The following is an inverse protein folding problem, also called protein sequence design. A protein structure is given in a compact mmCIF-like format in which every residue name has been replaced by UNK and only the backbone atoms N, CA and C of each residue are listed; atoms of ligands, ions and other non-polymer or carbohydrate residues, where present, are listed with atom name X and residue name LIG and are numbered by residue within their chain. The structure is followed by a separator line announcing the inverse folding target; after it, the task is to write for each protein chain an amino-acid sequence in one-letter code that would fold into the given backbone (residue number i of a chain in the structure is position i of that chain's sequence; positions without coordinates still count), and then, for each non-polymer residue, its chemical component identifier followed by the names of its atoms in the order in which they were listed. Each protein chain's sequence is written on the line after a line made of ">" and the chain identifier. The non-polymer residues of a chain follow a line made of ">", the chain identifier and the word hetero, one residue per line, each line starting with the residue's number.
data_IF_632403274480
#
_entry.id   IF_632403274480
#
_cell.length_a   1.000
_cell.length_b   1.000
_cell.length_c   1.000
_cell.angle_alpha   90.00
_cell.angle_beta   90.00
_cell.angle_gamma   90.00
#
_symmetry.space_group_name_H-M   'P 1'
#
loop_
_entity.id
_entity.type
_entity.pdbx_description
1 polymer ?
#
# COMPACT_ATOMS: atom_id res chain seq x y z
N UNK A 1 -32.71 26.55 -45.69
CA UNK A 1 -31.67 25.53 -45.24
C UNK A 1 -30.94 26.11 -44.34
N UNK A 2 -30.33 27.86 -44.45
CA UNK A 2 -30.06 28.01 -42.96
C UNK A 2 -30.67 28.60 -42.24
N UNK A 3 -32.22 29.07 -42.41
CA UNK A 3 -32.82 29.31 -40.92
C UNK A 3 -32.71 27.84 -39.81
N UNK A 4 -32.96 26.73 -40.25
CA UNK A 4 -33.09 25.77 -39.56
C UNK A 4 -32.11 25.36 -38.94
N UNK A 5 -30.59 25.54 -39.65
CA UNK A 5 -29.36 25.29 -38.73
C UNK A 5 -29.26 26.57 -37.87
N UNK A 6 -29.39 27.73 -38.13
CA UNK A 6 -29.22 28.50 -36.95
C UNK A 6 -30.40 28.38 -35.37
N UNK A 7 -31.53 27.95 -35.88
CA UNK A 7 -32.25 27.56 -34.97
C UNK A 7 -31.86 26.53 -33.71
N UNK A 8 -31.45 25.36 -34.24
CA UNK A 8 -30.73 24.24 -34.04
C UNK A 8 -29.48 24.71 -32.91
N UNK A 9 -28.28 25.60 -33.46
CA UNK A 9 -27.11 26.45 -32.91
C UNK A 9 -27.87 26.81 -32.10
N UNK A 10 -28.67 28.03 -32.06
CA UNK A 10 -28.76 28.90 -30.82
C UNK A 10 -29.91 28.11 -29.74
N UNK A 11 -30.42 27.11 -30.12
CA UNK A 11 -31.33 25.99 -28.60
C UNK A 11 -29.90 25.28 -28.12
N UNK A 12 -28.51 24.95 -28.53
CA UNK A 12 -28.22 23.98 -28.12
C UNK A 12 -27.04 25.01 -27.19
N UNK A 13 -26.81 26.44 -27.65
CA UNK A 13 -25.79 27.36 -26.51
C UNK A 13 -26.43 27.67 -25.63
N UNK A 14 -27.83 27.79 -25.46
CA UNK A 14 -28.86 28.23 -24.19
C UNK A 14 -28.75 26.84 -23.65
N UNK A 15 -28.57 25.93 -23.56
CA UNK A 15 -29.14 24.55 -22.79
C UNK A 15 -27.81 24.46 -22.29
N UNK A 16 -26.95 24.92 -23.47
CA UNK A 16 -25.57 24.33 -22.47
C UNK A 16 -24.91 25.42 -21.44
N UNK A 17 -25.75 26.65 -21.55
CA UNK A 17 -25.10 27.43 -20.45
C UNK A 17 -26.30 27.65 -19.45
N UNK A 18 -27.29 27.08 -19.09
CA UNK A 18 -28.32 26.84 -18.20
C UNK A 18 -27.38 25.49 -16.83
N UNK A 19 -27.26 24.32 -17.86
CA UNK A 19 -26.77 23.51 -17.30
C UNK A 19 -25.17 24.06 -16.60
N UNK A 20 -24.03 24.98 -16.80
CA UNK A 20 -23.31 25.38 -16.40
C UNK A 20 -23.62 25.69 -14.94
N UNK A 21 -24.69 26.63 -14.91
CA UNK A 21 -24.92 27.32 -14.11
C UNK A 21 -25.58 26.16 -12.29
N UNK A 22 -26.16 25.42 -13.10
CA UNK A 22 -26.78 24.72 -12.13
C UNK A 22 -25.92 23.83 -11.42
N UNK A 23 -25.23 23.30 -12.17
CA UNK A 23 -23.60 22.54 -11.79
C UNK A 23 -23.03 23.63 -10.66
N UNK A 24 -22.84 24.45 -10.95
CA UNK A 24 -22.00 25.47 -10.27
C UNK A 24 -22.69 25.84 -8.64
N UNK A 25 -23.41 26.37 -8.49
CA UNK A 25 -24.44 26.06 -7.38
C UNK A 25 -24.61 24.82 -6.57
N UNK A 26 -24.69 23.92 -7.09
CA UNK A 26 -24.40 22.76 -6.75
C UNK A 26 -23.28 22.38 -5.95
N UNK A 27 -22.24 22.58 -6.39
CA UNK A 27 -21.11 22.27 -5.75
C UNK A 27 -20.38 23.37 -4.60
N UNK A 28 -21.13 24.57 -4.57
CA UNK A 28 -20.56 25.77 -3.61
C UNK A 28 -21.65 25.05 -2.39
N UNK A 29 -22.90 24.44 -2.51
CA UNK A 29 -23.87 23.61 -1.11
C UNK A 29 -22.59 22.57 -0.69
N UNK A 30 -22.16 21.59 -1.63
CA UNK A 30 -21.62 20.77 -0.92
C UNK A 30 -20.61 21.41 -0.26
N UNK A 31 -19.93 22.57 -0.46
CA UNK A 31 -18.62 22.64 0.00
C UNK A 31 -18.97 23.20 1.17
N UNK A 32 -19.97 23.93 1.98
CA UNK A 32 -20.98 24.53 2.66
C UNK A 32 -21.47 23.13 4.07
N UNK A 33 -21.37 22.41 3.60
CA UNK A 33 -21.98 21.23 4.48
C UNK A 33 -21.17 20.37 5.38
N UNK A 34 -19.82 20.70 5.29
CA UNK A 34 -18.95 20.32 6.38
C UNK A 34 -18.80 20.62 7.63
N UNK A 35 -20.38 20.71 8.39
CA UNK A 35 -20.76 20.56 9.16
C UNK A 35 -20.90 19.49 9.77
N UNK A 36 -20.10 18.09 9.50
CA UNK A 36 -20.34 16.90 10.48
C UNK A 36 -19.92 17.35 12.16
N UNK A 37 -21.15 16.95 12.83
CA UNK A 37 -20.95 16.91 14.15
C UNK A 37 -18.92 16.81 14.52
N UNK A 38 -18.87 17.87 15.21
CA UNK A 38 -17.68 17.49 15.57
C UNK A 38 -17.57 16.61 17.10
N UNK A 39 -17.44 15.34 16.90
CA UNK A 39 -17.22 14.51 17.80
C UNK A 39 -16.04 15.24 18.80
N UNK A 40 -16.22 15.53 20.56
CA UNK A 40 -15.41 16.20 20.73
C UNK A 40 -14.04 14.99 21.01
N UNK A 41 -13.49 14.92 20.24
CA UNK A 41 -11.94 14.13 20.88
C UNK A 41 -11.43 14.91 22.07
N UNK A 42 -11.83 15.37 23.15
CA UNK A 42 -11.19 15.69 24.52
C UNK A 42 -11.35 14.31 25.09
N UNK A 43 -11.19 13.35 25.12
CA UNK A 43 -11.08 12.23 26.12
C UNK A 43 -9.69 11.95 25.57
N UNK A 44 -9.03 12.75 27.00
CA UNK A 44 -8.32 11.58 27.45
C UNK A 44 -8.11 10.27 27.35
N UNK A 45 -7.56 10.01 26.10
CA UNK A 45 -7.51 8.26 26.23
C UNK A 45 -5.82 8.52 26.93
N UNK A 46 -6.03 8.11 28.02
CA UNK A 46 -5.22 7.71 29.07
C UNK A 46 -4.65 6.10 28.46
N UNK A 47 -4.18 6.00 27.51
CA UNK A 47 -3.87 4.78 26.31
C UNK A 47 -2.60 4.55 27.24
N UNK A 48 -2.40 2.61 27.54
CA UNK A 48 -1.51 2.63 27.96
C UNK A 48 -0.38 3.19 27.60
N UNK A 49 0.63 3.46 27.97
CA UNK A 49 2.56 4.23 27.66
C UNK A 49 2.37 4.62 25.99
N UNK A 50 2.17 5.74 25.81
CA UNK A 50 3.54 5.82 24.29
C UNK A 50 3.15 4.32 23.16
N UNK A 51 2.57 4.86 22.63
CA UNK A 51 2.69 4.07 21.10
C UNK A 51 3.98 4.70 20.89
N UNK A 52 4.93 4.57 20.85
CA UNK A 52 6.05 4.06 20.45
C UNK A 52 5.98 4.16 19.43
N UNK A 53 6.26 4.51 18.11
CA UNK A 53 5.95 4.54 17.12
C UNK A 53 6.78 2.97 16.72
N UNK A 54 5.94 1.58 17.27
CA UNK A 54 6.51 0.54 17.91
C UNK A 54 7.24 0.28 15.93
N UNK A 55 8.29 -0.10 16.07
CA UNK A 55 8.73 -0.38 14.55
C UNK A 55 8.18 -2.02 14.47
N UNK A 56 7.27 -1.95 12.84
CA UNK A 56 6.12 -2.78 12.78
C UNK A 56 7.06 -3.76 12.99
N UNK A 57 5.97 -5.15 13.44
CA UNK A 57 7.54 -6.12 13.99
C UNK A 57 7.71 -6.95 12.59
N UNK A 58 8.79 -7.60 12.85
CA UNK A 58 9.19 -8.34 11.76
C UNK A 58 8.91 -9.44 10.89
N UNK A 59 7.58 -9.96 11.78
CA UNK A 59 6.59 -10.75 11.20
C UNK A 59 5.27 -9.95 10.71
N UNK A 60 5.12 -8.54 11.28
CA UNK A 60 4.06 -8.10 10.01
C UNK A 60 4.92 -7.79 8.88
N UNK A 61 5.74 -7.15 8.85
CA UNK A 61 6.60 -6.77 7.35
C UNK A 61 6.88 -7.77 6.96
N UNK A 62 7.25 -9.21 7.11
CA UNK A 62 7.17 -10.40 6.71
C UNK A 62 6.25 -11.22 5.83
N UNK A 63 4.72 -10.61 6.75
CA UNK A 63 3.51 -10.80 5.85
C UNK A 63 3.69 -9.91 4.82
N UNK A 64 4.39 -9.03 3.97
CA UNK A 64 4.16 -8.68 2.87
C UNK A 64 5.14 -9.32 1.48
N UNK A 65 5.96 -9.99 1.87
CA UNK A 65 6.36 -10.78 1.03
C UNK A 65 5.10 -12.20 0.65
N UNK A 66 4.47 -12.53 1.65
CA UNK A 66 3.37 -13.51 0.99
C UNK A 66 3.06 -13.75 -0.02
N UNK A 67 2.37 -12.83 -0.87
CA UNK A 67 2.22 -12.35 -2.24
C UNK A 67 2.64 -12.83 -3.70
N UNK A 68 4.09 -13.18 -2.92
CA UNK A 68 5.43 -13.70 -4.60
C UNK A 68 6.18 -14.96 -3.60
N UNK A 69 5.97 -15.48 -2.16
CA UNK A 69 6.96 -15.91 -1.42
C UNK A 69 6.24 -16.69 -0.87
N UNK A 70 4.97 -16.52 -0.92
CA UNK A 70 4.21 -17.73 -0.56
C UNK A 70 3.82 -17.10 1.66
N UNK A 71 2.62 -18.18 1.62
CA UNK A 71 2.23 -17.84 2.94
C UNK A 71 3.88 -18.00 3.86
N UNK A 72 3.98 -17.32 5.03
CA UNK A 72 4.98 -17.79 5.79
C UNK A 72 6.44 -18.05 5.13
N UNK A 73 6.33 -17.62 4.24
CA UNK A 73 7.39 -17.75 2.76
C UNK A 73 7.71 -19.07 2.37
N UNK A 74 6.59 -19.45 2.42
CA UNK A 74 6.24 -21.60 1.74
C UNK A 74 6.08 -21.23 1.19
N UNK A 75 5.90 -21.61 -0.64
CA UNK A 75 5.71 -21.46 -1.67
C UNK A 75 6.05 -23.22 -2.62
N UNK A 76 5.86 -23.98 -2.08
CA UNK A 76 5.64 -25.68 -2.38
C UNK A 76 6.42 -25.40 -3.60
N UNK A 77 6.27 -26.22 -4.25
CA UNK A 77 7.34 -26.79 -5.58
C UNK A 77 7.73 -26.10 -6.72
N UNK A 78 7.96 -24.32 -6.44
CA UNK A 78 7.68 -23.12 -7.07
C UNK A 78 8.87 -22.58 -7.48
N UNK A 79 8.73 -21.88 -8.44
CA UNK A 79 10.25 -21.10 -9.11
C UNK A 79 10.96 -20.32 -8.64
N UNK A 80 10.33 -19.68 -7.71
CA UNK A 80 10.42 -18.81 -6.24
C UNK A 80 11.51 -19.17 -5.20
N UNK A 81 12.29 -18.98 -4.61
CA UNK A 81 12.95 -18.95 -3.70
C UNK A 81 12.25 -19.28 -1.61
N UNK A 82 12.19 -20.69 -1.43
CA UNK A 82 11.09 -20.13 -0.13
C UNK A 82 12.18 -19.59 0.92
N UNK A 83 11.28 -18.71 1.71
CA UNK A 83 12.05 -17.58 2.73
C UNK A 83 11.79 -18.79 3.79
N UNK A 84 11.07 -19.61 4.01
CA UNK A 84 10.75 -19.91 5.65
C UNK A 84 11.91 -20.76 5.81
N UNK A 85 12.56 -21.28 6.86
CA UNK A 85 13.70 -21.30 7.58
C UNK A 85 15.17 -20.67 6.57
N UNK A 86 15.30 -19.95 6.07
CA UNK A 86 16.24 -19.12 5.06
C UNK A 86 17.23 -18.69 6.89
N UNK A 87 18.79 -19.10 6.83
CA UNK A 87 19.41 -18.57 7.32
C UNK A 87 19.26 -16.84 7.58
N UNK A 88 18.81 -16.09 8.59
CA UNK A 88 19.08 -14.68 9.20
C UNK A 88 20.20 -14.08 7.98
N UNK A 89 21.31 -14.47 8.06
CA UNK A 89 22.81 -13.86 7.59
C UNK A 89 22.50 -13.84 6.01
N UNK A 90 22.06 -15.21 5.44
CA UNK A 90 21.89 -15.45 3.98
C UNK A 90 20.48 -14.03 3.81
N UNK A 91 19.49 -14.28 4.44
CA UNK A 91 18.60 -13.08 3.78
C UNK A 91 18.74 -11.63 4.01
N UNK A 92 19.94 -11.22 5.09
CA UNK A 92 20.25 -10.25 5.36
C UNK A 92 20.96 -9.87 3.79
N UNK A 93 21.71 -10.60 4.16
CA UNK A 93 22.81 -10.83 2.54
C UNK A 93 22.37 -10.48 1.00
N UNK A 94 21.29 -10.90 1.07
CA UNK A 94 20.62 -11.31 -0.66
C UNK A 94 19.32 -9.98 -0.23
N UNK A 95 19.27 -9.17 0.68
CA UNK A 95 18.37 -8.38 0.93
C UNK A 95 19.03 -7.55 0.47
N UNK A 96 20.28 -6.89 0.97
CA UNK A 96 21.52 -5.76 0.67
C UNK A 96 22.21 -6.22 -0.65
N UNK A 97 22.33 -7.10 -1.12
CA UNK A 97 22.68 -7.17 -2.30
C UNK A 97 21.37 -7.19 -3.63
N UNK A 98 20.16 -7.08 -3.48
CA UNK A 98 19.13 -6.70 -4.34
C UNK A 98 18.95 -5.29 -4.15
N UNK A 99 19.15 -4.36 -3.12
CA UNK A 99 19.35 -2.91 -2.69
C UNK A 99 20.35 -2.45 -3.32
N UNK A 100 21.34 -2.23 -3.02
CA UNK A 100 22.69 -2.42 -3.75
C UNK A 100 22.76 -2.51 -5.29
N UNK A 101 21.54 -3.19 -5.98
CA UNK A 101 21.89 -3.81 -7.24
C UNK A 101 23.20 -4.82 -7.67
N UNK A 102 23.52 -5.40 -6.84
CA UNK A 102 24.72 -6.19 -7.01
C UNK A 102 24.12 -7.78 -7.38
N UNK A 103 22.91 -7.86 -6.48
CA UNK A 103 21.67 -9.05 -7.45
C UNK A 103 20.82 -8.53 -8.78
N UNK A 104 21.06 -9.11 -9.60
CA UNK A 104 20.45 -8.49 -10.75
C UNK A 104 18.37 -9.32 -10.37
N UNK A 105 17.79 -7.94 -10.62
CA UNK A 105 16.15 -8.80 -10.22
C UNK A 105 15.20 -7.65 -10.73
N UNK A 106 14.17 -8.01 -11.43
CA UNK A 106 13.36 -7.13 -11.94
C UNK A 106 12.70 -6.67 -10.54
N UNK A 107 11.63 -7.01 -9.76
CA UNK A 107 11.33 -6.24 -9.02
C UNK A 107 11.87 -6.53 -7.08
N UNK A 108 12.70 -7.37 -6.92
CA UNK A 108 13.29 -7.63 -5.38
C UNK A 108 14.41 -6.21 -5.47
N UNK A 109 14.68 -5.71 -6.17
CA UNK A 109 15.59 -4.77 -6.28
C UNK A 109 14.58 -3.01 -5.35
N UNK A 110 13.76 -3.13 -6.38
CA UNK A 110 12.63 -1.74 -5.74
C UNK A 110 12.00 -2.40 -4.39
N UNK A 111 11.49 -3.78 -4.40
CA UNK A 111 11.20 -3.70 -2.98
C UNK A 111 12.30 -3.97 -1.72
N UNK A 112 13.42 -4.12 -2.01
CA UNK A 112 14.44 -3.90 -1.27
C UNK A 112 14.96 -2.55 -0.60
N UNK A 113 14.52 -1.58 -1.35
CA UNK A 113 14.27 -0.43 -1.11
C UNK A 113 13.51 0.20 -0.27
N UNK A 114 12.86 -0.76 0.24
CA UNK A 114 11.34 -0.11 0.91
C UNK A 114 11.84 -0.47 2.35
N UNK A 115 13.11 -0.93 2.79
CA UNK A 115 13.49 -1.38 3.84
C UNK A 115 14.47 -0.98 4.61
N UNK A 116 14.88 -0.49 5.94
CA UNK A 116 15.79 -0.28 6.68
C UNK A 116 16.68 -1.40 6.95
N UNK A 117 17.79 -1.58 6.85
CA UNK A 117 18.67 -2.51 7.85
C UNK A 117 17.68 -2.80 8.73
N UNK A 118 17.50 -2.33 9.57
CA UNK A 118 17.06 -2.83 11.07
C UNK A 118 15.88 -3.37 10.67
N UNK A 119 14.98 -3.02 9.67
CA UNK A 119 13.48 -4.16 9.34
C UNK A 119 14.41 -4.81 8.29
N UNK A 120 15.08 -5.28 7.09
CA UNK A 120 15.69 -5.91 7.05
C UNK A 120 15.68 -7.57 8.02
N UNK A 121 17.01 -7.13 8.77
CA UNK A 121 16.92 -7.88 10.13
C UNK A 121 15.90 -8.20 11.14
N UNK A 122 14.75 -7.45 11.18
CA UNK A 122 13.56 -8.15 12.19
C UNK A 122 13.04 -8.94 11.15
N UNK A 123 12.84 -8.77 9.96
CA UNK A 123 12.15 -9.85 8.96
C UNK A 123 12.91 -11.28 8.89
N UNK A 124 14.53 -11.00 8.66
CA UNK A 124 15.74 -12.23 8.21
C UNK A 124 14.93 -13.03 10.31
N UNK A 125 15.03 -12.66 10.97
CA UNK A 125 14.78 -13.71 12.79
C UNK A 125 13.26 -14.05 12.44
N UNK A 126 12.90 -13.17 11.49
CA UNK A 126 11.06 -14.30 11.57
C UNK A 126 11.09 -15.21 10.34
N UNK A 127 11.86 -15.17 9.31
CA UNK A 127 11.71 -16.21 7.78
C UNK A 127 12.73 -17.40 8.80
N UNK A 128 13.91 -16.89 9.36
CA UNK A 128 14.57 -17.95 10.17
C UNK A 128 13.87 -18.79 11.09
N UNK A 129 12.82 -18.46 11.64
CA UNK A 129 12.33 -19.07 13.06
C UNK A 129 11.33 -19.94 12.33
N UNK A 130 10.82 -19.73 11.10
CA UNK A 130 9.56 -20.51 10.57
C UNK A 130 10.23 -21.46 9.97
N UNK A 131 9.28 -22.85 10.71
CA UNK A 131 9.93 -23.84 9.57
C UNK A 131 9.51 -24.29 8.43
N UNK A 132 10.70 -24.82 7.63
CA UNK A 132 10.09 -25.07 6.08
C UNK A 132 9.26 -25.92 5.99
N UNK A 133 8.38 -25.97 4.57
CA UNK A 133 7.49 -26.69 4.34
C UNK A 133 8.15 -28.42 4.11
N UNK A 134 7.48 -29.41 4.74
CA UNK A 134 8.05 -30.31 4.43
C UNK A 134 8.65 -30.96 5.41
N UNK A 135 9.26 -30.34 6.59
CA UNK A 135 9.93 -30.54 7.77
C UNK A 135 8.40 -30.98 8.97
N UNK A 136 8.10 -32.23 8.78
CA UNK A 136 7.24 -32.94 9.82
C UNK A 136 8.11 -33.87 10.52
N UNK A 137 8.08 -34.09 11.45
CA UNK A 137 8.87 -34.98 12.14
C UNK A 137 8.57 -36.47 11.70
#
# INVERSE_FOLDING_TARGET
>A
MKQLLDQHFQAATRGALLALFAGGLALLAYAANESGPKAPLAGTLKGPAAMNSAAISGEAMAHTCAACHGTLGRLGDESFMPLAGMPASQFIDTMVDFREGKRPATLMGHVAQGFSDAEIRAMAAFFAAVKPQGSQP
#
